data_IF_394136112070
#
_entry.id   IF_394136112070
#
_cell.length_a   1.000
_cell.length_b   1.000
_cell.length_c   1.000
_cell.angle_alpha   90.00
_cell.angle_beta   90.00
_cell.angle_gamma   90.00
#
_symmetry.space_group_name_H-M   'P 1'
#
loop_
_entity.id
_entity.type
_entity.pdbx_description
1 polymer ?
#
# COMPACT_ATOMS: atom_id res chain seq x y z
N UNK A 1 -46.14 7.88 -22.18
CA UNK A 1 -45.56 9.01 -21.92
C UNK A 1 -44.52 9.29 -20.72
N UNK A 2 -43.44 9.02 -20.92
CA UNK A 2 -42.15 8.44 -19.92
C UNK A 2 -41.85 10.39 -20.09
N UNK A 3 -41.66 11.44 -19.27
CA UNK A 3 -41.09 12.55 -19.22
C UNK A 3 -39.57 12.06 -18.88
N UNK A 4 -38.73 12.28 -19.79
CA UNK A 4 -37.40 12.02 -19.87
C UNK A 4 -36.75 13.56 -19.00
N UNK A 5 -36.16 13.04 -18.01
CA UNK A 5 -36.08 14.68 -16.86
C UNK A 5 -34.14 14.79 -17.94
N UNK A 6 -33.96 16.02 -17.93
CA UNK A 6 -33.07 16.25 -18.71
C UNK A 6 -32.08 16.42 -17.94
N UNK A 7 -30.96 15.32 -18.17
CA UNK A 7 -29.83 15.36 -17.33
C UNK A 7 -28.90 16.66 -17.83
N UNK A 8 -28.23 17.73 -16.90
CA UNK A 8 -27.53 17.88 -17.47
C UNK A 8 -26.34 17.63 -18.27
N UNK A 9 -26.31 17.80 -19.58
CA UNK A 9 -25.29 17.70 -20.43
C UNK A 9 -24.07 17.89 -19.69
N UNK A 10 -23.20 16.99 -19.19
CA UNK A 10 -21.65 16.79 -19.04
C UNK A 10 -21.52 16.13 -19.52
N UNK A 11 -20.80 15.77 -20.75
CA UNK A 11 -19.85 14.97 -21.30
C UNK A 11 -18.37 14.79 -20.64
N UNK A 12 -18.29 13.50 -20.46
CA UNK A 12 -16.80 13.23 -20.07
C UNK A 12 -16.04 13.07 -20.97
N UNK A 13 -14.56 13.63 -20.81
CA UNK A 13 -13.67 14.03 -21.38
C UNK A 13 -13.42 12.63 -22.07
N UNK A 14 -12.87 11.48 -21.15
CA UNK A 14 -12.48 10.08 -22.02
C UNK A 14 -12.75 9.01 -21.07
N UNK A 15 -13.09 8.25 -21.82
CA UNK A 15 -13.26 6.75 -21.19
C UNK A 15 -12.28 5.94 -21.84
N UNK A 16 -11.87 5.77 -20.26
CA UNK A 16 -11.02 4.08 -20.89
C UNK A 16 -11.23 2.70 -20.80
N UNK A 17 -10.85 1.77 -21.92
CA UNK A 17 -11.69 0.75 -22.15
C UNK A 17 -11.05 -0.32 -21.41
N UNK A 18 -11.24 -1.30 -21.48
CA UNK A 18 -10.69 -2.83 -20.87
C UNK A 18 -10.38 -3.44 -21.89
N UNK A 19 -9.43 -4.76 -21.86
CA UNK A 19 -9.18 -5.29 -22.78
C UNK A 19 -9.88 -5.99 -23.79
N UNK A 20 -11.41 -5.89 -23.66
CA UNK A 20 -12.34 -6.19 -24.44
C UNK A 20 -13.23 -4.93 -24.77
N UNK A 21 -12.61 -3.49 -24.80
CA UNK A 21 -13.45 -2.61 -25.34
C UNK A 21 -14.44 -2.38 -24.59
N UNK A 22 -14.81 -2.73 -23.21
CA UNK A 22 -15.61 -2.04 -22.28
C UNK A 22 -15.27 -1.01 -21.79
N UNK A 23 -16.22 0.45 -21.21
CA UNK A 23 -15.88 1.17 -20.13
C UNK A 23 -15.45 0.58 -18.80
N UNK A 24 -14.03 1.43 -18.13
CA UNK A 24 -13.53 0.77 -17.47
C UNK A 24 -13.10 2.31 -16.44
N UNK A 25 -12.86 2.87 -16.80
CA UNK A 25 -12.25 4.25 -15.95
C UNK A 25 -12.88 5.23 -16.45
N UNK A 26 -13.17 6.37 -16.27
CA UNK A 26 -13.98 7.58 -16.61
C UNK A 26 -12.77 8.39 -15.86
N UNK A 27 -12.08 9.11 -17.34
CA UNK A 27 -10.90 10.28 -17.10
C UNK A 27 -11.82 11.42 -17.35
N UNK A 28 -11.40 11.98 -16.25
CA UNK A 28 -12.26 14.52 -16.48
C UNK A 28 -10.35 15.00 -16.66
N UNK A 29 -10.37 15.80 -17.20
CA UNK A 29 -9.04 16.39 -17.81
C UNK A 29 -9.67 17.57 -17.38
N UNK A 30 -8.58 18.43 -17.04
CA UNK A 30 -8.90 20.30 -16.47
C UNK A 30 -7.20 20.89 -17.06
N UNK A 31 -7.79 22.20 -17.73
CA UNK A 31 -6.35 22.85 -17.96
C UNK A 31 -5.57 22.88 -16.68
N UNK A 32 -4.21 23.16 -17.14
CA UNK A 32 -2.79 22.52 -16.50
C UNK A 32 -2.82 23.70 -15.45
N UNK A 33 -3.57 24.74 -15.60
CA UNK A 33 -4.09 25.98 -14.72
C UNK A 33 -4.88 25.85 -13.05
N UNK A 34 -5.60 24.61 -13.66
CA UNK A 34 -6.79 24.08 -12.72
C UNK A 34 -6.55 23.12 -11.61
N UNK A 35 -6.83 22.82 -10.57
CA UNK A 35 -6.67 22.00 -9.35
C UNK A 35 -7.56 20.47 -10.47
N UNK A 36 -7.14 19.49 -10.37
CA UNK A 36 -7.91 18.36 -11.11
C UNK A 36 -9.23 17.87 -10.17
N UNK A 37 -9.00 18.12 -8.72
CA UNK A 37 -9.97 18.15 -7.91
C UNK A 37 -11.57 18.58 -8.31
N UNK A 38 -10.98 19.78 -9.01
CA UNK A 38 -12.83 20.51 -9.06
C UNK A 38 -13.75 19.63 -9.84
N UNK A 39 -13.28 18.94 -10.69
CA UNK A 39 -14.14 17.73 -11.81
C UNK A 39 -14.61 16.74 -10.82
N UNK A 40 -13.99 16.66 -9.62
CA UNK A 40 -14.20 15.22 -8.73
C UNK A 40 -15.76 14.98 -9.09
N UNK A 41 -16.83 15.76 -8.84
CA UNK A 41 -17.79 14.92 -8.45
C UNK A 41 -18.79 14.82 -9.76
N UNK A 42 -18.48 15.87 -10.63
CA UNK A 42 -19.00 15.11 -12.58
C UNK A 42 -18.55 14.11 -12.73
N UNK A 43 -16.90 13.80 -12.63
CA UNK A 43 -16.36 12.80 -12.71
C UNK A 43 -17.05 11.33 -12.29
N UNK A 44 -17.47 11.75 -10.71
CA UNK A 44 -18.58 10.94 -9.94
C UNK A 44 -20.10 10.02 -10.50
N UNK A 45 -20.36 11.56 -10.78
CA UNK A 45 -21.57 10.88 -11.51
C UNK A 45 -21.56 10.39 -12.40
N UNK A 46 -20.98 10.55 -13.47
CA UNK A 46 -20.92 9.98 -14.69
C UNK A 46 -19.79 8.41 -14.21
N UNK A 47 -19.21 8.37 -13.09
CA UNK A 47 -18.76 6.80 -13.33
C UNK A 47 -19.83 6.55 -12.32
N UNK A 48 -20.83 6.79 -11.64
CA UNK A 48 -22.05 6.38 -11.16
C UNK A 48 -22.86 5.82 -12.55
N UNK A 49 -23.38 7.04 -13.25
CA UNK A 49 -24.40 6.63 -14.39
C UNK A 49 -23.93 5.57 -15.36
N UNK A 50 -22.54 5.04 -15.79
CA UNK A 50 -22.07 4.26 -16.24
C UNK A 50 -21.87 3.09 -15.71
N UNK A 51 -22.03 2.50 -14.24
CA UNK A 51 -21.94 1.30 -13.14
C UNK A 51 -20.37 1.36 -12.70
N UNK A 52 -19.28 2.63 -13.50
CA UNK A 52 -17.92 2.34 -13.23
C UNK A 52 -17.60 2.95 -11.77
N UNK A 53 -16.42 1.97 -11.52
CA UNK A 53 -15.92 2.08 -10.00
C UNK A 53 -14.98 3.37 -9.53
N UNK A 54 -14.17 3.74 -11.45
CA UNK A 54 -12.82 4.09 -11.27
C UNK A 54 -12.91 5.19 -11.79
N UNK A 55 -12.13 6.46 -11.30
CA UNK A 55 -12.31 7.58 -12.16
C UNK A 55 -10.58 8.25 -12.13
N UNK A 56 -10.04 8.64 -13.13
CA UNK A 56 -8.63 9.63 -12.97
C UNK A 56 -9.06 10.72 -13.28
N UNK A 57 -8.59 11.76 -12.37
CA UNK A 57 -9.07 13.29 -12.59
C UNK A 57 -7.46 13.62 -12.67
N UNK A 58 -7.20 14.50 -13.47
CA UNK A 58 -5.93 15.29 -14.24
C UNK A 58 -6.34 16.39 -14.79
N UNK A 59 -4.73 16.94 -14.98
CA UNK A 59 -4.45 18.56 -15.45
C UNK A 59 -2.78 18.63 -16.36
N UNK A 60 -2.64 16.97 -16.32
CA UNK A 60 -1.37 16.66 -17.34
C UNK A 60 -0.15 16.79 -16.36
N UNK A 61 -0.24 17.56 -15.11
CA UNK A 61 0.56 17.77 -14.33
C UNK A 61 0.79 16.88 -13.16
N UNK A 62 -0.59 17.10 -12.49
CA UNK A 62 -1.12 16.01 -11.52
C UNK A 62 -1.95 15.11 -11.97
N UNK A 63 -1.80 13.72 -11.48
CA UNK A 63 -3.12 13.01 -11.56
C UNK A 63 -3.59 12.42 -10.42
N UNK A 64 -5.23 11.68 -10.45
CA UNK A 64 -5.39 11.15 -8.95
C UNK A 64 -6.18 10.38 -9.62
N UNK A 65 -6.00 8.97 -8.46
CA UNK A 65 -7.02 7.67 -8.72
C UNK A 65 -7.95 7.86 -7.60
N UNK A 66 -9.10 7.45 -8.26
CA UNK A 66 -10.33 6.97 -7.20
C UNK A 66 -11.30 5.96 -7.40
N UNK A 67 -11.07 4.96 -6.82
CA UNK A 67 -12.26 4.21 -6.56
C UNK A 67 -13.83 5.22 -6.10
N UNK A 68 -14.72 5.25 -6.45
CA UNK A 68 -16.00 6.12 -6.03
C UNK A 68 -16.43 5.63 -4.93
N UNK A 69 -16.26 4.11 -4.58
CA UNK A 69 -17.24 3.43 -3.34
C UNK A 69 -15.81 3.44 -2.27
N UNK A 70 -14.83 3.83 -2.54
CA UNK A 70 -13.86 3.69 -1.46
C UNK A 70 -12.92 5.13 -0.88
N UNK A 71 -13.46 5.74 0.04
CA UNK A 71 -12.02 6.88 0.18
C UNK A 71 -11.99 8.27 -0.55
N UNK A 72 -11.40 8.90 -0.52
CA UNK A 72 -10.89 9.89 -1.57
C UNK A 72 -10.50 9.81 -2.52
N UNK A 73 -10.33 10.68 -3.47
CA UNK A 73 -9.28 10.66 -4.57
C UNK A 73 -7.55 10.45 -4.02
N UNK A 74 -7.08 9.74 -4.32
CA UNK A 74 -5.52 9.31 -4.01
C UNK A 74 -4.20 9.89 -5.12
N UNK A 75 -3.62 10.88 -5.17
CA UNK A 75 -2.57 11.35 -5.69
C UNK A 75 -1.70 10.53 -6.59
N UNK A 76 -1.57 10.28 -8.04
CA UNK A 76 -0.68 9.23 -8.37
C UNK A 76 0.20 9.64 -9.50
N UNK A 77 1.70 8.88 -9.42
CA UNK A 77 2.80 9.46 -10.21
C UNK A 77 2.62 8.91 -11.98
N UNK A 78 1.59 7.99 -11.78
CA UNK A 78 1.97 7.27 -13.29
C UNK A 78 0.30 6.70 -13.25
N UNK A 79 -0.23 6.41 -14.22
CA UNK A 79 -1.29 5.61 -14.66
C UNK A 79 -1.45 4.69 -14.48
N UNK A 80 -2.36 3.98 -13.55
CA UNK A 80 -2.84 2.77 -13.09
C UNK A 80 -2.83 2.17 -14.70
N UNK A 81 -2.31 0.83 -14.95
CA UNK A 81 -2.47 -0.22 -15.76
C UNK A 81 -3.91 -1.57 -15.40
N UNK A 82 -4.49 -1.26 -16.25
CA UNK A 82 -6.00 -2.68 -16.00
C UNK A 82 -5.65 -4.05 -15.29
N UNK A 83 -4.35 -4.57 -15.49
CA UNK A 83 -3.64 -5.26 -14.55
C UNK A 83 -3.51 -4.99 -13.44
N UNK A 84 -2.78 -3.64 -13.04
CA UNK A 84 -2.78 -3.03 -11.77
C UNK A 84 -3.93 -2.91 -10.91
N UNK A 85 -4.85 -2.57 -11.44
CA UNK A 85 -6.09 -2.25 -10.86
C UNK A 85 -6.90 -3.52 -10.89
N UNK A 86 -6.99 -4.39 -11.79
CA UNK A 86 -7.97 -5.72 -11.76
C UNK A 86 -6.93 -6.42 -10.41
N UNK A 87 -5.42 -7.33 -10.67
CA UNK A 87 -4.64 -7.65 -9.31
C UNK A 87 -4.82 -6.91 -8.34
N UNK A 88 -5.38 -5.85 -7.64
CA UNK A 88 -5.66 -4.96 -6.53
C UNK A 88 -7.43 -5.52 -6.08
N UNK A 89 -7.53 -5.90 -6.98
CA UNK A 89 -9.36 -6.51 -6.56
C UNK A 89 -8.50 -7.94 -6.31
N UNK A 90 -7.44 -8.82 -5.97
CA UNK A 90 -6.95 -10.32 -5.73
C UNK A 90 -6.44 -10.11 -4.59
N UNK A 91 -5.84 -8.83 -3.63
CA UNK A 91 -5.66 -9.00 -2.27
C UNK A 91 -6.38 -9.85 -1.44
N UNK A 92 -6.33 -10.92 -1.06
CA UNK A 92 -7.49 -11.00 -0.04
C UNK A 92 -6.20 -10.95 1.31
N UNK A 93 -6.41 -10.40 1.85
CA UNK A 93 -5.25 -9.79 2.79
C UNK A 93 -5.98 -10.83 4.04
N UNK A 94 -5.22 -11.51 4.44
CA UNK A 94 -5.17 -12.17 5.19
C UNK A 94 -4.88 -11.80 6.81
N UNK A 95 -5.71 -11.66 7.45
CA UNK A 95 -4.63 -10.69 9.27
C UNK A 95 -4.64 -12.26 9.87
N UNK A 96 -5.19 -13.40 9.88
CA UNK A 96 -4.87 -14.68 10.61
C UNK A 96 -3.35 -14.92 10.42
N UNK A 97 -2.99 -14.68 8.88
CA UNK A 97 -1.59 -14.88 8.42
C UNK A 97 -0.45 -13.95 9.44
N UNK A 98 -0.84 -12.61 9.24
CA UNK A 98 -0.08 -11.36 9.76
C UNK A 98 0.21 -11.51 11.45
N UNK A 99 -0.82 -11.91 12.10
CA UNK A 99 -0.92 -11.92 13.42
C UNK A 99 -0.49 -13.27 14.21
N UNK A 100 -0.55 -14.75 13.36
CA UNK A 100 0.33 -15.71 13.53
C UNK A 100 1.79 -15.56 12.97
N UNK A 101 2.69 -14.79 12.41
CA UNK A 101 3.57 -14.75 11.99
C UNK A 101 4.91 -14.52 13.45
N UNK A 102 5.90 -15.62 12.82
CA UNK A 102 6.80 -15.54 14.11
C UNK A 102 7.55 -14.42 14.11
N UNK A 103 7.77 -13.33 14.43
CA UNK A 103 9.13 -12.24 15.41
C UNK A 103 10.21 -12.71 16.18
N UNK A 104 11.34 -13.09 15.83
CA UNK A 104 12.57 -13.63 16.33
C UNK A 104 13.51 -11.65 16.25
N UNK A 105 14.71 -12.35 17.27
CA UNK A 105 15.03 -10.91 17.10
C UNK A 105 16.44 -10.47 15.99
N UNK A 106 16.46 -11.85 15.16
CA UNK A 106 16.64 -11.83 13.59
C UNK A 106 15.86 -11.49 12.37
N UNK A 107 14.61 -11.49 12.76
CA UNK A 107 13.55 -11.18 11.63
C UNK A 107 13.83 -10.18 10.39
N UNK A 108 14.75 -9.58 10.81
CA UNK A 108 15.58 -8.72 9.74
C UNK A 108 16.61 -9.28 9.00
N UNK A 109 17.69 -9.65 10.00
CA UNK A 109 18.99 -9.40 9.67
C UNK A 109 18.57 -10.79 8.85
N UNK A 110 17.97 -11.89 8.66
CA UNK A 110 17.59 -13.33 7.90
C UNK A 110 17.36 -12.70 6.62
N UNK A 111 16.35 -11.37 6.16
CA UNK A 111 16.61 -10.98 4.93
C UNK A 111 17.94 -10.79 4.35
N UNK A 112 18.96 -10.11 4.69
CA UNK A 112 20.26 -9.81 4.43
C UNK A 112 21.00 -11.36 4.05
N UNK A 113 21.59 -12.05 5.20
CA UNK A 113 22.13 -13.70 5.03
C UNK A 113 21.41 -14.14 5.64
N UNK A 114 20.19 -15.06 4.74
CA UNK A 114 19.53 -15.97 5.09
C UNK A 114 20.00 -17.88 6.55
N UNK A 115 21.43 -17.55 5.96
CA UNK A 115 22.18 -18.55 6.47
C UNK A 115 23.80 -18.14 7.48
N UNK A 116 23.05 -16.69 7.99
CA UNK A 116 24.43 -16.22 8.67
C UNK A 116 24.60 -17.21 10.24
N UNK A 117 23.94 -18.14 10.22
CA UNK A 117 24.02 -19.23 11.39
C UNK A 117 24.73 -20.26 11.22
N UNK A 118 24.84 -20.22 9.84
CA UNK A 118 25.84 -21.86 9.43
C UNK A 118 27.39 -21.10 8.84
N UNK A 119 27.40 -19.75 9.10
CA UNK A 119 28.74 -19.04 9.10
C UNK A 119 29.76 -19.91 10.08
N UNK A 120 30.83 -20.08 9.30
CA UNK A 120 32.20 -20.59 11.00
C UNK A 120 32.53 -19.59 11.51
N UNK A 121 32.33 -18.11 11.17
CA UNK A 121 32.57 -17.28 11.62
C UNK A 121 31.20 -16.94 12.81
N UNK A 122 30.23 -17.42 12.59
CA UNK A 122 28.95 -16.83 13.55
C UNK A 122 29.14 -18.11 14.72
N UNK A 123 29.28 -19.03 13.77
CA UNK A 123 29.41 -20.53 14.82
C UNK A 123 30.70 -20.48 16.30
N UNK A 124 31.82 -19.79 15.51
CA UNK A 124 32.34 -19.42 16.71
C UNK A 124 32.60 -17.94 17.42
N UNK A 125 32.66 -18.34 19.02
CA UNK A 125 32.26 -17.09 19.53
C UNK A 125 32.70 -16.20 19.79
N UNK A 126 34.25 -16.23 19.66
CA UNK A 126 35.27 -15.39 19.18
C UNK A 126 34.99 -14.49 18.05
N UNK A 127 34.69 -14.51 16.91
CA UNK A 127 34.35 -13.79 15.63
C UNK A 127 33.48 -13.73 15.60
N UNK A 128 32.05 -14.14 16.08
CA UNK A 128 30.86 -13.79 16.23
C UNK A 128 30.30 -12.63 15.78
N UNK A 129 30.44 -11.75 16.87
CA UNK A 129 30.60 -10.56 17.14
C UNK A 129 31.07 -9.59 15.99
N UNK A 130 32.29 -9.69 15.49
CA UNK A 130 32.97 -8.87 14.51
C UNK A 130 32.49 -9.72 13.04
N UNK A 131 31.98 -10.70 12.90
CA UNK A 131 31.14 -11.01 11.64
C UNK A 131 30.04 -10.10 11.81
N UNK A 132 29.33 -10.50 12.50
CA UNK A 132 27.94 -9.42 12.33
C UNK A 132 27.95 -8.12 11.96
N UNK A 133 29.11 -7.37 12.60
CA UNK A 133 29.29 -5.78 12.10
C UNK A 133 29.61 -5.99 11.10
N UNK A 134 30.58 -6.82 10.51
CA UNK A 134 31.36 -6.67 9.17
C UNK A 134 30.18 -6.87 7.98
N UNK A 135 29.36 -8.06 8.05
CA UNK A 135 28.07 -8.06 7.12
C UNK A 135 27.12 -7.34 7.33
N UNK A 136 26.84 -6.75 8.42
CA UNK A 136 26.12 -5.54 8.84
C UNK A 136 24.69 -6.06 9.24
N UNK A 137 24.78 -7.05 9.78
CA UNK A 137 23.40 -7.53 10.26
C UNK A 137 22.39 -6.99 11.16
N UNK A 138 21.41 -6.65 11.40
CA UNK A 138 20.52 -5.98 12.54
C UNK A 138 19.56 -6.41 12.63
N UNK A 139 19.88 -6.55 14.28
CA UNK A 139 18.93 -7.07 15.02
C UNK A 139 17.76 -6.67 15.69
N UNK A 140 16.63 -7.32 15.75
CA UNK A 140 15.49 -6.74 16.67
C UNK A 140 16.20 -6.43 17.97
N UNK A 141 16.08 -5.45 18.54
CA UNK A 141 15.66 -5.43 20.08
C UNK A 141 14.80 -5.74 20.72
N UNK A 142 14.43 -6.00 21.49
CA UNK A 142 13.28 -6.78 22.58
C UNK A 142 11.68 -5.65 22.41
N UNK A 143 12.00 -4.46 22.88
CA UNK A 143 11.17 -3.45 23.09
C UNK A 143 10.47 -3.36 21.57
N UNK A 144 11.18 -3.66 20.39
CA UNK A 144 10.86 -3.76 19.17
C UNK A 144 10.18 -4.84 18.40
N UNK A 145 10.76 -6.46 18.68
CA UNK A 145 9.90 -7.29 18.96
C UNK A 145 8.39 -6.63 19.97
N UNK A 146 8.79 -6.26 20.90
CA UNK A 146 7.05 -6.27 21.82
C UNK A 146 6.11 -5.49 20.76
N UNK A 147 6.89 -4.26 20.73
CA UNK A 147 6.06 -3.39 19.55
C UNK A 147 5.51 -3.90 18.24
N UNK A 148 5.99 -5.00 17.67
CA UNK A 148 5.18 -5.51 16.60
C UNK A 148 4.11 -6.85 17.14
N UNK A 149 4.51 -7.19 18.00
CA UNK A 149 3.86 -8.22 18.80
C UNK A 149 2.14 -7.30 19.25
N UNK A 150 2.17 -6.45 19.72
CA UNK A 150 1.33 -5.81 19.80
C UNK A 150 0.41 -4.87 18.51
N UNK A 151 1.44 -4.97 17.81
CA UNK A 151 0.67 -4.50 16.26
C UNK A 151 -0.19 -5.95 15.72
N UNK A 152 0.61 -6.67 16.13
CA UNK A 152 -0.11 -7.88 15.59
C UNK A 152 -1.77 -8.65 16.17
N UNK A 153 -1.02 -8.23 18.09
CA UNK A 153 -2.46 -8.25 18.97
C UNK A 153 -3.71 -7.14 18.17
N UNK A 154 -3.07 -5.48 17.97
CA UNK A 154 -4.11 -4.73 17.63
C UNK A 154 -4.90 -5.51 16.42
N UNK A 155 -4.36 -5.83 15.15
CA UNK A 155 -4.51 -6.09 13.95
C UNK A 155 -5.68 -7.58 13.99
N UNK A 156 -5.47 -8.43 15.36
CA UNK A 156 -6.25 -9.95 15.75
C UNK A 156 -7.75 -9.06 16.39
N UNK A 157 -7.77 -7.74 16.46
CA UNK A 157 -8.54 -7.10 17.41
C UNK A 157 -9.75 -6.31 16.38
N UNK A 158 -9.32 -6.46 14.79
CA UNK A 158 -9.61 -5.46 13.68
C UNK A 158 -9.18 -4.24 13.78
N UNK A 159 -8.09 -3.46 14.15
CA UNK A 159 -7.94 -2.45 13.73
C UNK A 159 -6.85 -2.47 12.70
N UNK A 160 -7.00 -1.28 12.28
CA UNK A 160 -6.46 -1.09 10.77
C UNK A 160 -5.17 0.03 11.01
N UNK A 161 -5.41 0.89 11.83
CA UNK A 161 -4.37 2.08 12.50
C UNK A 161 -3.38 2.12 13.33
N UNK A 162 -2.35 1.82 13.10
CA UNK A 162 -1.45 2.02 14.23
C UNK A 162 -0.53 3.09 14.51
N UNK A 163 -0.25 3.20 15.60
CA UNK A 163 0.48 4.46 15.97
C UNK A 163 1.97 3.76 16.68
N UNK A 164 3.22 3.91 16.49
CA UNK A 164 4.20 3.91 17.26
C UNK A 164 5.06 5.29 17.75
N UNK A 165 4.95 5.71 18.67
CA UNK A 165 5.69 6.53 19.70
C UNK A 165 6.89 5.78 19.45
N UNK A 166 8.23 6.23 19.34
CA UNK A 166 9.35 6.05 19.83
C UNK A 166 10.37 7.64 19.92
N UNK A 167 11.23 7.22 20.78
CA UNK A 167 12.44 8.16 21.29
C UNK A 167 13.25 8.26 19.73
N UNK A 168 13.82 9.14 19.53
CA UNK A 168 15.14 9.42 18.84
C UNK A 168 16.69 8.61 19.37
N UNK A 169 16.91 7.96 17.84
CA UNK A 169 18.10 6.74 18.46
C UNK A 169 17.72 5.46 18.43
N UNK A 170 16.36 5.19 19.00
CA UNK A 170 16.01 3.90 19.24
C UNK A 170 16.01 2.87 18.20
N UNK A 171 16.15 3.53 16.84
CA UNK A 171 15.83 2.74 15.19
C UNK A 171 14.52 2.27 14.94
N UNK A 172 14.21 3.61 15.18
CA UNK A 172 12.25 3.62 14.23
C UNK A 172 12.84 3.08 12.83
N UNK A 173 13.96 3.14 11.80
CA UNK A 173 13.63 2.82 11.06
C UNK A 173 13.79 1.23 10.84
N UNK A 174 14.27 0.82 11.96
CA UNK A 174 14.11 -0.80 11.48
C UNK A 174 13.29 -1.32 11.87
N UNK A 175 12.45 -0.97 13.02
CA UNK A 175 11.05 -1.32 13.60
C UNK A 175 9.87 -0.50 12.42
N UNK A 176 10.04 0.25 11.63
CA UNK A 176 9.36 0.45 10.46
C UNK A 176 9.46 -0.80 9.35
N UNK A 177 11.14 -1.41 8.74
CA UNK A 177 11.48 -2.26 8.18
C UNK A 177 10.55 -3.81 8.50
N UNK A 178 10.68 -3.99 10.14
CA UNK A 178 10.15 -5.12 10.18
C UNK A 178 8.27 -4.73 10.01
N UNK A 179 7.88 -4.47 10.16
CA UNK A 179 6.32 -3.81 10.13
C UNK A 179 6.48 -3.97 8.60
N UNK A 180 7.30 -3.42 7.60
CA UNK A 180 6.94 -3.49 6.13
C UNK A 180 6.65 -4.81 5.72
N UNK A 181 8.42 -5.65 6.22
CA UNK A 181 8.25 -7.14 5.65
C UNK A 181 7.30 -7.87 6.53
N UNK A 182 6.78 -7.53 7.60
CA UNK A 182 5.71 -8.80 8.32
C UNK A 182 4.14 -8.37 7.26
N UNK A 183 3.69 -7.18 7.06
CA UNK A 183 2.58 -7.05 5.64
C UNK A 183 2.66 -7.52 4.72
N UNK A 184 4.06 -7.30 4.04
CA UNK A 184 4.69 -8.22 2.61
C UNK A 184 4.24 -9.28 3.12
N UNK A 185 5.32 -9.87 3.87
CA UNK A 185 5.43 -11.75 4.01
C UNK A 185 4.12 -12.56 4.21
N UNK A 186 2.94 -11.53 5.33
CA UNK A 186 1.93 -11.87 5.50
C UNK A 186 0.92 -11.91 4.13
N UNK A 187 1.45 -11.30 3.03
CA UNK A 187 0.21 -11.21 2.18
C UNK A 187 -0.89 -9.76 2.55
N UNK A 188 -0.97 -9.04 3.60
CA UNK A 188 -1.54 -8.30 3.63
C UNK A 188 -1.21 -6.65 3.16
N UNK A 189 -0.01 -6.78 2.47
CA UNK A 189 0.24 -5.50 1.98
C UNK A 189 1.44 -6.24 0.33
N UNK A 190 1.03 -5.48 -0.75
CA UNK A 190 1.58 -5.55 -2.14
C UNK A 190 2.50 -4.37 -2.08
N UNK A 191 2.25 -2.83 -1.70
CA UNK A 191 3.24 -2.01 -2.09
C UNK A 191 2.74 -1.20 -0.62
N UNK A 192 3.97 -0.72 -0.38
CA UNK A 192 4.37 0.38 0.62
C UNK A 192 5.01 1.62 0.48
N UNK A 193 4.43 2.71 1.07
CA UNK A 193 4.99 4.03 0.77
C UNK A 193 5.86 4.40 2.23
N UNK A 194 7.00 4.84 1.93
CA UNK A 194 7.74 5.12 3.13
C UNK A 194 8.47 6.32 3.14
#
# INVERSE_FOLDING_TARGET
GGTFDKVKNGFVDFLLLDDKGKPFIVLEAKAEDKDPLVGKEQAREYAKSLYLKYVILSNGNQHYFWNIYKGNPQLIMTFPSYESIRESKAMNADPAKLYSEEIGADYIAVIKNPRYMEAPEYINPETRQQFLYDIGLRFLRQYQINALKFLQESVRRGNQRFLFEMATGTGKTLTSAAVIRLFLRSGNANRVLF
#
